data_IF_053275633991
#
_entry.id   IF_053275633991
#
_cell.length_a   1.000
_cell.length_b   1.000
_cell.length_c   1.000
_cell.angle_alpha   90.00
_cell.angle_beta   90.00
_cell.angle_gamma   90.00
#
_symmetry.space_group_name_H-M   'P 1'
#
loop_
_entity.id
_entity.type
_entity.pdbx_description
1 polymer ?
#
# COMPACT_ATOMS: atom_id res chain seq x y z
N UNK A 1 -3.40 11.78 -8.07
CA UNK A 1 -2.60 10.85 -6.92
C UNK A 1 -2.92 9.44 -7.55
N UNK A 2 -4.56 8.92 -8.20
CA UNK A 2 -5.26 7.58 -8.28
C UNK A 2 -4.04 7.12 -9.35
N UNK A 3 -4.26 7.90 -10.21
CA UNK A 3 -3.62 7.04 -11.52
C UNK A 3 -2.34 6.32 -11.43
N UNK A 4 -1.14 7.52 -11.11
CA UNK A 4 0.08 7.55 -10.42
C UNK A 4 0.72 5.76 -9.96
N UNK A 5 0.08 6.12 -8.70
CA UNK A 5 0.22 5.01 -7.42
C UNK A 5 -0.05 3.98 -8.23
N UNK A 6 -1.44 3.83 -9.16
CA UNK A 6 -1.80 2.42 -9.83
C UNK A 6 -0.63 2.15 -11.19
N UNK A 7 -0.22 3.04 -11.24
CA UNK A 7 0.79 2.52 -12.72
C UNK A 7 2.05 2.08 -12.07
N UNK A 8 2.82 2.60 -10.60
CA UNK A 8 4.17 2.36 -9.97
C UNK A 8 3.40 0.94 -9.73
N UNK A 9 2.18 0.56 -8.94
CA UNK A 9 1.68 -0.78 -8.38
C UNK A 9 1.76 -1.46 -9.70
N UNK A 10 1.50 -1.44 -10.87
CA UNK A 10 1.66 -2.61 -11.97
C UNK A 10 2.64 -2.37 -12.56
N UNK A 11 3.91 -1.76 -12.62
CA UNK A 11 5.19 -1.93 -12.72
C UNK A 11 5.67 -2.46 -11.78
N UNK A 12 5.43 -2.65 -10.55
CA UNK A 12 6.07 -3.29 -9.51
C UNK A 12 5.48 -5.21 -9.92
N UNK A 13 4.22 -5.45 -9.92
CA UNK A 13 3.67 -6.66 -10.97
C UNK A 13 4.44 -6.86 -11.55
N UNK A 14 4.58 -6.08 -12.70
CA UNK A 14 5.38 -7.00 -14.33
C UNK A 14 6.96 -7.41 -13.27
N UNK A 15 7.71 -6.43 -13.05
CA UNK A 15 8.74 -6.73 -12.39
C UNK A 15 8.73 -8.00 -11.50
N UNK A 16 7.94 -7.74 -10.76
CA UNK A 16 7.90 -8.98 -9.02
C UNK A 16 7.92 -9.97 -10.50
N UNK A 17 6.76 -10.61 -11.42
CA UNK A 17 6.58 -11.24 -12.11
C UNK A 17 7.71 -12.08 -13.38
N UNK A 18 8.25 -10.56 -13.69
CA UNK A 18 10.05 -11.00 -14.39
C UNK A 18 11.07 -11.36 -13.57
N UNK A 19 11.30 -11.14 -12.18
CA UNK A 19 11.83 -11.47 -11.09
C UNK A 19 11.74 -13.09 -10.71
N UNK A 20 10.49 -13.50 -11.03
CA UNK A 20 9.84 -14.99 -10.77
C UNK A 20 10.27 -15.83 -11.63
N UNK A 21 10.53 -15.30 -13.19
CA UNK A 21 10.69 -15.77 -13.76
C UNK A 21 11.78 -16.18 -14.20
N UNK A 22 12.89 -15.40 -13.65
CA UNK A 22 14.27 -15.21 -14.13
C UNK A 22 14.73 -15.99 -12.69
N UNK A 23 14.30 -15.97 -11.74
CA UNK A 23 14.64 -16.99 -10.61
C UNK A 23 14.36 -18.66 -10.88
N UNK A 24 13.04 -19.27 -11.86
CA UNK A 24 12.80 -20.36 -12.17
C UNK A 24 13.94 -20.59 -13.36
N UNK A 25 14.23 -19.54 -13.94
CA UNK A 25 15.43 -19.99 -15.05
C UNK A 25 16.95 -20.57 -14.23
N UNK A 26 17.16 -20.25 -12.83
CA UNK A 26 18.07 -20.42 -12.46
C UNK A 26 19.31 -19.00 -12.75
N UNK A 27 18.74 -18.10 -13.42
CA UNK A 27 19.38 -17.13 -14.01
C UNK A 27 20.31 -16.25 -12.68
N UNK A 28 21.59 -16.22 -12.63
CA UNK A 28 22.81 -15.71 -11.62
C UNK A 28 22.71 -14.47 -10.55
N UNK A 29 21.67 -13.64 -12.32
CA UNK A 29 21.31 -12.37 -11.22
C UNK A 29 19.81 -11.91 -10.55
N UNK A 30 19.24 -13.45 -10.92
CA UNK A 30 17.78 -13.33 -10.61
C UNK A 30 17.55 -12.81 -8.86
N UNK A 31 18.18 -13.18 -8.10
CA UNK A 31 18.42 -12.70 -5.91
C UNK A 31 18.53 -10.78 -6.59
N UNK A 32 19.33 -10.72 -7.70
CA UNK A 32 19.36 -9.24 -7.86
C UNK A 32 18.29 -8.39 -8.10
N UNK A 33 17.73 -8.82 -9.24
CA UNK A 33 16.39 -8.03 -9.88
C UNK A 33 15.36 -8.62 -8.71
N UNK A 34 15.38 -9.52 -8.26
CA UNK A 34 14.06 -9.44 -6.84
C UNK A 34 14.35 -8.94 -6.11
N UNK A 35 15.73 -8.48 -5.47
CA UNK A 35 16.32 -7.76 -3.97
C UNK A 35 15.81 -6.12 -4.74
N UNK A 36 16.15 -6.03 -6.12
CA UNK A 36 15.66 -4.68 -6.56
C UNK A 36 14.06 -4.10 -6.44
N UNK A 37 13.66 -5.63 -6.91
CA UNK A 37 12.06 -5.02 -7.44
C UNK A 37 11.72 -5.04 -5.20
N UNK A 38 12.02 -5.05 -4.22
CA UNK A 38 11.98 -5.25 -2.90
C UNK A 38 12.15 -3.81 -2.18
N UNK A 39 13.55 -3.50 -2.97
CA UNK A 39 13.75 -1.99 -2.16
C UNK A 39 13.01 -1.03 -3.46
N UNK A 40 12.60 -1.33 -4.76
CA UNK A 40 11.83 0.00 -5.19
C UNK A 40 10.03 -0.08 -4.08
N UNK A 41 9.50 -1.75 -3.48
CA UNK A 41 8.32 -1.68 -3.41
C UNK A 41 8.50 -0.94 -1.49
N UNK A 42 9.40 -0.95 -1.12
CA UNK A 42 9.98 -0.18 0.28
C UNK A 42 10.07 0.76 0.54
N UNK A 43 10.98 1.04 -0.55
CA UNK A 43 11.40 3.10 -0.33
C UNK A 43 10.37 3.68 -1.46
N UNK A 44 10.08 3.62 -2.55
CA UNK A 44 9.42 3.99 -3.63
C UNK A 44 7.83 3.62 -3.34
N UNK A 45 7.30 2.38 -3.20
CA UNK A 45 6.11 2.38 -3.53
C UNK A 45 5.01 2.56 -2.06
N UNK A 46 5.83 2.32 -1.05
CA UNK A 46 5.28 2.20 0.62
C UNK A 46 4.95 3.84 0.79
N UNK A 47 6.12 4.02 0.78
CA UNK A 47 6.15 5.72 1.48
C UNK A 47 4.81 6.45 0.11
N UNK A 48 4.89 6.39 -1.05
CA UNK A 48 4.12 7.29 -1.70
C UNK A 48 3.04 7.06 -1.11
N UNK A 49 2.70 5.35 -0.92
CA UNK A 49 1.24 4.85 -0.89
C UNK A 49 0.74 5.68 0.52
N UNK A 50 1.51 5.12 1.67
CA UNK A 50 1.51 6.06 2.74
C UNK A 50 1.19 7.75 2.82
N UNK A 51 1.71 8.80 1.85
CA UNK A 51 1.46 9.98 2.04
C UNK A 51 -0.03 10.09 1.02
N UNK A 52 -0.43 9.21 -0.22
CA UNK A 52 -1.32 9.78 -0.84
C UNK A 52 -2.35 9.08 0.47
N UNK A 53 -2.49 8.28 0.69
CA UNK A 53 -3.48 8.04 1.68
C UNK A 53 -3.93 8.86 3.12
N UNK A 54 -2.60 9.41 3.32
CA UNK A 54 -2.93 10.65 4.97
C UNK A 54 -2.97 12.00 4.08
N UNK A 55 -3.08 12.08 3.03
CA UNK A 55 -3.13 13.73 2.25
C UNK A 55 -4.52 13.82 1.69
N UNK A 56 -5.39 13.00 1.55
CA UNK A 56 -6.83 12.52 1.24
C UNK A 56 -8.03 13.23 2.72
N UNK A 57 -7.38 12.58 3.94
CA UNK A 57 -8.00 13.25 5.08
C UNK A 57 -8.89 12.59 6.01
N UNK A 58 -8.82 10.89 5.14
CA UNK A 58 -9.46 9.81 4.92
C UNK A 58 -9.30 9.05 7.03
N UNK A 59 -8.30 9.13 7.05
CA UNK A 59 -7.69 8.74 8.81
C UNK A 59 -8.59 9.47 9.35
N UNK A 60 -9.31 10.67 9.58
CA UNK A 60 -10.61 11.35 10.39
C UNK A 60 -11.46 10.60 11.11
N UNK A 61 -11.72 9.77 9.59
CA UNK A 61 -13.08 8.70 10.01
C UNK A 61 -12.51 7.47 10.52
N UNK A 62 -11.50 7.40 11.02
CA UNK A 62 -11.33 6.25 12.11
C UNK A 62 -10.50 6.41 13.01
N UNK A 63 -10.33 7.89 13.00
CA UNK A 63 -10.14 8.66 14.57
C UNK A 63 -11.81 8.65 15.42
N UNK A 64 -11.36 7.98 16.21
CA UNK A 64 -12.13 7.93 17.36
C UNK A 64 -12.47 9.44 18.19
N UNK A 65 -13.21 9.72 18.07
CA UNK A 65 -14.02 10.95 18.61
C UNK A 65 -14.81 11.34 19.92
N UNK A 66 -14.88 12.43 20.70
CA UNK A 66 -15.68 11.98 22.11
C UNK A 66 -17.27 12.38 21.21
N UNK A 67 -17.66 12.62 20.23
CA UNK A 67 -18.52 13.04 19.94
C UNK A 67 -19.38 11.41 18.98
N UNK A 68 -18.21 10.75 18.38
CA UNK A 68 -18.74 9.54 17.26
C UNK A 68 -18.51 8.31 18.22
N UNK A 69 -17.88 8.19 19.77
CA UNK A 69 -18.63 7.40 20.88
C UNK A 69 -19.52 7.91 21.61
N UNK A 70 -19.75 9.27 22.07
CA UNK A 70 -21.32 9.51 22.20
C UNK A 70 -22.66 9.02 21.35
N UNK A 71 -22.43 9.37 20.21
CA UNK A 71 -23.49 8.40 18.57
C UNK A 71 -23.54 7.29 18.97
N UNK A 72 -22.79 6.33 19.29
CA UNK A 72 -22.19 5.15 19.45
C UNK A 72 -23.09 4.24 20.46
N UNK A 73 -22.98 5.29 21.53
CA UNK A 73 -23.29 4.65 22.75
C UNK A 73 -25.19 5.37 22.82
N UNK A 74 -25.43 6.35 22.45
CA UNK A 74 -26.68 6.95 22.07
C UNK A 74 -27.64 6.08 21.49
N UNK A 75 -27.09 5.25 20.14
CA UNK A 75 -27.76 4.48 19.34
C UNK A 75 -27.91 3.24 19.80
N UNK A 76 -27.37 2.90 20.97
CA UNK A 76 -27.05 1.39 21.75
C UNK A 76 -28.43 1.44 22.62
N UNK A 77 -28.56 2.66 23.29
CA UNK A 77 -29.82 2.92 24.20
C UNK A 77 -31.08 3.43 23.64
N UNK A 78 -31.03 3.02 22.89
CA UNK A 78 -32.46 3.23 21.21
C UNK A 78 -32.83 1.91 21.00
N UNK A 79 -32.39 1.01 21.06
CA UNK A 79 -32.85 -0.27 21.08
C UNK A 79 -33.06 -1.40 22.49
#
# INVERSE_FOLDING_TARGET
>A
MKYLLKIMFIIFVVWIAIGIYLIQMEHPKAHIVMGLGIFYFSFLLMPIFIYHRYKDGKYKKYILNDQKLRDAFQKQGKN
#
